data_IF_925255146836
#
_entry.id   IF_925255146836
#
_cell.length_a   1.000
_cell.length_b   1.000
_cell.length_c   1.000
_cell.angle_alpha   90.00
_cell.angle_beta   90.00
_cell.angle_gamma   90.00
#
_symmetry.space_group_name_H-M   'P 1'
#
loop_
_entity.id
_entity.type
_entity.pdbx_description
1 polymer ?
#
# COMPACT_ATOMS: atom_id res chain seq x y z
N UNK A 1 -1.44 -15.16 -4.41
CA UNK A 1 -1.88 -15.68 -5.62
C UNK A 1 -2.55 -14.48 -6.60
N UNK A 2 -2.52 -14.54 -7.52
CA UNK A 2 -2.88 -13.65 -8.45
C UNK A 2 -4.74 -13.61 -8.95
N UNK A 3 -5.13 -11.85 -8.33
CA UNK A 3 -6.39 -12.05 -9.22
C UNK A 3 -6.83 -12.50 -10.53
N UNK A 4 -7.99 -13.19 -10.31
CA UNK A 4 -8.10 -13.67 -12.11
C UNK A 4 -9.79 -12.56 -12.32
N UNK A 5 -9.76 -12.58 -13.63
CA UNK A 5 -10.48 -11.40 -14.41
C UNK A 5 -11.70 -12.59 -15.14
N UNK A 6 -12.65 -12.38 -14.08
CA UNK A 6 -13.87 -13.38 -14.01
C UNK A 6 -14.56 -13.09 -15.55
N UNK A 7 -14.50 -11.68 -15.58
CA UNK A 7 -15.12 -10.90 -16.92
C UNK A 7 -14.85 -11.09 -18.20
N UNK A 8 -13.53 -11.71 -18.19
CA UNK A 8 -12.88 -11.62 -19.34
C UNK A 8 -12.73 -13.56 -19.92
N UNK A 9 -13.29 -14.07 -18.76
CA UNK A 9 -13.38 -15.76 -19.08
C UNK A 9 -13.43 -16.01 -20.16
N UNK A 10 -13.16 -16.67 -20.58
CA UNK A 10 -14.17 -17.92 -22.06
C UNK A 10 -14.43 -19.27 -21.35
N UNK A 11 -15.38 -18.91 -20.78
CA UNK A 11 -16.32 -20.03 -20.46
C UNK A 11 -16.41 -21.17 -20.75
N UNK A 12 -16.92 -21.09 -22.16
CA UNK A 12 -17.38 -21.82 -23.22
C UNK A 12 -15.76 -22.86 -23.61
N UNK A 13 -15.13 -22.27 -23.36
CA UNK A 13 -12.97 -22.93 -23.25
C UNK A 13 -13.18 -23.45 -22.24
N UNK A 14 -13.33 -23.18 -21.11
CA UNK A 14 -13.38 -23.94 -19.85
C UNK A 14 -14.25 -25.09 -19.51
N UNK A 15 -15.27 -25.17 -19.83
CA UNK A 15 -16.55 -26.16 -20.01
C UNK A 15 -16.18 -27.01 -20.78
N UNK A 16 -15.71 -26.80 -22.00
CA UNK A 16 -14.75 -28.10 -22.88
C UNK A 16 -13.94 -28.68 -22.26
N UNK A 17 -13.00 -27.81 -21.58
CA UNK A 17 -11.45 -28.81 -21.17
C UNK A 17 -12.14 -29.43 -20.20
N UNK A 18 -12.66 -28.93 -19.08
CA UNK A 18 -13.19 -29.94 -18.16
C UNK A 18 -14.59 -30.99 -18.60
N UNK A 19 -15.03 -30.84 -19.47
CA UNK A 19 -15.69 -31.90 -19.92
C UNK A 19 -15.05 -33.06 -20.83
N UNK A 20 -13.60 -32.59 -21.72
CA UNK A 20 -12.82 -33.31 -22.19
C UNK A 20 -12.16 -34.73 -21.03
N UNK A 21 -11.82 -34.22 -19.78
CA UNK A 21 -11.52 -34.86 -18.90
C UNK A 21 -11.81 -36.09 -18.48
N UNK A 22 -11.68 -37.17 -18.74
CA UNK A 22 -12.22 -38.48 -18.32
C UNK A 22 -12.10 -38.80 -16.63
N UNK A 23 -13.05 -38.01 -16.12
CA UNK A 23 -12.91 -38.30 -14.92
C UNK A 23 -13.57 -39.53 -14.43
N UNK A 24 -13.85 -40.75 -15.12
CA UNK A 24 -14.61 -41.80 -14.52
C UNK A 24 -13.29 -42.86 -14.56
N UNK A 25 -12.13 -42.68 -15.62
CA UNK A 25 -11.08 -43.77 -15.90
C UNK A 25 -9.93 -42.62 -14.47
N UNK A 26 -9.91 -41.43 -14.60
CA UNK A 26 -8.75 -40.50 -14.01
C UNK A 26 -8.86 -41.17 -12.48
N UNK A 27 -10.19 -40.94 -11.84
CA UNK A 27 -10.54 -41.06 -10.78
C UNK A 27 -10.81 -42.53 -9.86
N UNK A 28 -10.96 -43.34 -11.30
CA UNK A 28 -10.63 -45.19 -10.36
C UNK A 28 -9.81 -45.34 -9.88
N UNK A 29 -9.90 -46.05 -8.99
CA UNK A 29 -8.65 -47.02 -7.61
C UNK A 29 -8.01 -45.51 -6.99
N UNK A 30 -8.82 -44.30 -7.11
CA UNK A 30 -8.03 -43.45 -6.14
C UNK A 30 -8.58 -43.19 -4.81
N UNK A 31 -8.10 -43.04 -3.92
CA UNK A 31 -8.74 -42.35 -2.50
C UNK A 31 -9.23 -41.09 -2.66
N UNK A 32 -10.39 -40.87 -1.32
CA UNK A 32 -11.06 -39.39 -1.75
C UNK A 32 -9.76 -38.05 -2.11
N UNK A 33 -8.78 -38.17 -0.85
CA UNK A 33 -8.07 -37.28 -1.25
C UNK A 33 -7.50 -37.53 -2.17
N UNK A 34 -7.20 -38.24 -2.85
CA UNK A 34 -6.37 -38.27 -4.15
C UNK A 34 -6.75 -37.85 -5.62
N UNK A 35 -8.20 -38.14 -5.22
CA UNK A 35 -9.27 -37.59 -6.58
C UNK A 35 -9.56 -36.61 -6.19
N UNK A 36 -9.71 -35.49 -4.94
CA UNK A 36 -10.03 -34.52 -4.53
C UNK A 36 -9.03 -33.26 -5.14
N UNK A 37 -7.37 -33.99 -5.29
CA UNK A 37 -5.85 -33.34 -5.40
C UNK A 37 -5.95 -33.70 -7.16
N UNK A 38 -6.74 -34.41 -7.45
CA UNK A 38 -6.65 -34.55 -9.06
C UNK A 38 -8.03 -33.65 -9.48
N UNK A 39 -8.62 -33.22 -9.45
CA UNK A 39 -9.60 -32.34 -9.32
C UNK A 39 -9.00 -30.80 -9.22
N UNK A 40 -8.68 -30.85 -8.07
CA UNK A 40 -7.93 -29.11 -7.64
C UNK A 40 -7.39 -29.33 -9.10
N UNK A 41 -6.23 -29.82 -9.54
CA UNK A 41 -5.07 -29.65 -10.29
C UNK A 41 -5.89 -29.22 -11.19
N UNK A 42 -6.41 -29.69 -12.01
CA UNK A 42 -7.25 -30.08 -13.77
C UNK A 42 -8.15 -28.23 -13.37
N UNK A 43 -9.06 -28.44 -12.40
CA UNK A 43 -9.42 -27.13 -12.35
C UNK A 43 -8.78 -25.63 -12.28
N UNK A 44 -7.76 -26.01 -11.58
CA UNK A 44 -6.69 -24.92 -12.35
C UNK A 44 -6.10 -25.01 -12.93
N UNK A 45 -5.14 -25.80 -13.66
CA UNK A 45 -4.98 -26.18 -14.86
C UNK A 45 -6.05 -25.67 -15.94
N UNK A 46 -6.99 -25.91 -16.10
CA UNK A 46 -8.05 -25.43 -17.25
C UNK A 46 -8.55 -23.94 -16.79
N UNK A 47 -8.48 -23.29 -15.29
CA UNK A 47 -8.86 -21.94 -15.14
C UNK A 47 -7.17 -20.86 -15.29
N UNK A 48 -6.23 -21.43 -15.05
CA UNK A 48 -5.04 -20.33 -15.96
C UNK A 48 -4.97 -20.48 -17.22
N UNK A 49 -5.44 -21.40 -18.33
CA UNK A 49 -5.87 -21.47 -19.19
C UNK A 49 -6.73 -20.40 -20.01
N UNK A 50 -7.93 -20.25 -19.39
CA UNK A 50 -9.14 -19.77 -19.75
C UNK A 50 -9.57 -18.39 -19.36
N UNK A 51 -8.52 -18.09 -18.02
CA UNK A 51 -8.86 -16.89 -17.20
C UNK A 51 -7.69 -16.32 -17.10
N UNK A 52 -7.83 -14.96 -17.66
CA UNK A 52 -6.67 -13.59 -18.13
C UNK A 52 -6.29 -13.49 -16.43
N UNK A 53 -5.16 -13.40 -15.98
CA UNK A 53 -4.96 -12.85 -14.68
C UNK A 53 -5.28 -11.84 -14.77
N UNK A 54 -6.00 -11.02 -13.87
CA UNK A 54 -5.59 -9.31 -13.53
C UNK A 54 -4.18 -9.25 -12.98
N UNK A 55 -3.52 -8.40 -14.35
CA UNK A 55 -2.51 -7.47 -14.19
C UNK A 55 -3.22 -6.84 -12.59
N UNK A 56 -2.62 -6.84 -11.45
CA UNK A 56 -2.55 -5.82 -10.13
C UNK A 56 -2.39 -4.78 -11.04
N UNK A 57 -3.65 -3.91 -11.15
CA UNK A 57 -2.74 -2.17 -11.79
C UNK A 57 -2.37 -1.93 -10.14
N UNK A 58 -1.04 -2.06 -9.87
CA UNK A 58 -0.35 -1.55 -9.20
C UNK A 58 -0.58 0.05 -9.45
N UNK A 59 -1.07 0.51 -7.57
CA UNK A 59 -1.56 2.06 -7.59
C UNK A 59 -0.08 2.73 -8.07
N UNK A 60 0.93 2.07 -8.61
CA UNK A 60 1.57 2.69 -9.03
C UNK A 60 1.70 3.62 -10.85
N UNK A 61 0.19 3.82 -11.31
CA UNK A 61 0.28 4.27 -12.53
C UNK A 61 -0.47 5.74 -12.34
N UNK A 62 -1.01 6.13 -10.91
CA UNK A 62 -2.12 7.15 -10.37
C UNK A 62 -0.66 8.18 -11.00
N UNK A 63 -0.96 8.97 -12.03
CA UNK A 63 -0.68 10.36 -12.03
C UNK A 63 -0.70 11.00 -11.14
N UNK A 64 0.54 11.47 -9.67
CA UNK A 64 0.10 12.50 -8.89
C UNK A 64 -0.82 13.46 -8.76
N UNK A 65 -1.42 14.18 -8.03
CA UNK A 65 -2.72 15.30 -8.46
C UNK A 65 -2.18 16.46 -8.30
N UNK A 66 -0.80 16.35 -8.16
CA UNK A 66 0.19 17.76 -8.21
C UNK A 66 0.74 18.07 -9.91
N UNK A 67 0.68 17.07 -10.70
CA UNK A 67 1.63 16.81 -11.27
C UNK A 67 0.91 17.36 -12.91
N UNK A 68 1.05 18.56 -12.99
CA UNK A 68 0.62 18.73 -14.53
C UNK A 68 0.87 18.64 -15.62
N UNK A 69 0.18 18.50 -17.03
CA UNK A 69 0.83 18.17 -17.99
C UNK A 69 1.95 19.12 -18.82
N UNK A 70 2.12 20.40 -18.52
CA UNK A 70 3.13 20.99 -18.22
C UNK A 70 4.71 20.84 -17.33
N UNK A 71 4.53 20.35 -16.57
CA UNK A 71 4.79 20.19 -15.43
C UNK A 71 6.19 18.79 -15.64
N UNK A 72 5.38 18.15 -16.33
CA UNK A 72 5.58 16.86 -16.70
C UNK A 72 6.97 17.12 -17.94
N UNK A 73 6.38 17.52 -18.83
CA UNK A 73 7.61 17.99 -19.98
C UNK A 73 8.40 18.84 -19.33
N UNK A 74 8.63 19.74 -18.52
CA UNK A 74 9.32 20.34 -17.88
C UNK A 74 10.73 19.45 -17.22
N UNK A 75 9.68 18.45 -16.62
CA UNK A 75 10.90 17.47 -16.18
C UNK A 75 11.29 16.85 -16.61
N UNK A 76 10.77 16.06 -18.24
CA UNK A 76 11.66 15.39 -19.31
C UNK A 76 12.30 15.95 -19.73
N UNK A 77 12.07 17.62 -19.98
CA UNK A 77 13.23 18.77 -20.54
C UNK A 77 14.48 18.46 -19.50
N UNK A 78 14.37 18.42 -18.20
CA UNK A 78 15.50 18.30 -17.53
C UNK A 78 16.65 17.51 -17.30
N UNK A 79 15.36 15.75 -17.23
CA UNK A 79 16.13 14.77 -17.86
C UNK A 79 16.76 14.46 -19.31
N UNK A 80 16.14 15.40 -20.25
CA UNK A 80 17.11 15.08 -21.29
C UNK A 80 18.85 15.96 -20.82
N UNK A 81 18.36 17.04 -20.44
CA UNK A 81 19.66 17.69 -20.18
C UNK A 81 20.61 17.47 -19.41
N UNK A 82 19.94 16.43 -18.29
CA UNK A 82 21.16 15.51 -17.41
C UNK A 82 21.49 14.85 -18.51
N UNK A 83 21.09 13.74 -19.14
CA UNK A 83 21.64 12.88 -20.52
C UNK A 83 22.74 13.99 -21.02
N UNK A 84 22.31 14.94 -21.85
CA UNK A 84 23.06 15.47 -22.50
C UNK A 84 24.50 16.01 -21.76
N UNK A 85 24.01 16.90 -20.58
CA UNK A 85 25.22 17.06 -19.55
C UNK A 85 26.28 15.91 -19.24
N UNK A 86 26.13 14.26 -19.44
CA UNK A 86 26.83 13.22 -18.70
C UNK A 86 27.46 13.50 -19.95
N UNK A 87 27.00 13.45 -21.56
CA UNK A 87 27.63 13.30 -22.33
C UNK A 87 28.67 14.51 -22.46
N UNK A 88 28.66 15.46 -22.07
CA UNK A 88 29.41 17.06 -22.34
C UNK A 88 28.83 17.84 -22.86
N UNK A 89 27.86 17.70 -23.69
CA UNK A 89 27.43 18.61 -24.57
C UNK A 89 26.67 20.17 -24.21
N UNK A 90 26.05 20.19 -22.92
CA UNK A 90 25.34 21.08 -22.34
C UNK A 90 25.99 21.85 -21.28
N UNK A 91 26.52 23.14 -21.22
CA UNK A 91 26.83 23.83 -20.08
C UNK A 91 26.40 23.42 -18.83
N UNK A 92 27.27 23.72 -17.86
CA UNK A 92 26.61 23.50 -16.48
C UNK A 92 25.44 24.42 -15.58
N UNK A 93 25.31 25.59 -16.20
CA UNK A 93 24.68 26.59 -16.10
C UNK A 93 23.04 26.41 -16.37
N UNK A 94 23.17 26.36 -18.11
CA UNK A 94 22.06 25.77 -18.56
C UNK A 94 21.41 24.35 -17.92
N UNK A 95 22.01 23.61 -17.90
CA UNK A 95 21.50 22.31 -16.94
C UNK A 95 21.19 22.98 -15.53
N UNK A 96 21.79 23.34 -14.88
CA UNK A 96 21.48 23.82 -12.90
C UNK A 96 20.51 25.28 -13.43
N UNK A 97 20.14 25.73 -13.84
CA UNK A 97 19.38 26.68 -14.33
C UNK A 97 17.96 26.50 -14.12
N UNK A 98 17.38 25.14 -15.37
CA UNK A 98 16.71 24.21 -15.56
C UNK A 98 16.02 23.30 -14.87
N UNK A 99 17.28 22.53 -14.04
CA UNK A 99 16.61 21.80 -12.93
C UNK A 99 16.52 22.74 -11.63
N UNK A 100 17.07 24.04 -11.34
CA UNK A 100 16.24 24.71 -10.57
C UNK A 100 14.91 25.21 -10.86
N UNK A 101 14.76 25.99 -11.81
CA UNK A 101 13.21 26.03 -12.61
C UNK A 101 12.46 24.95 -12.21
N UNK A 102 12.76 23.64 -12.64
CA UNK A 102 11.89 22.42 -12.20
C UNK A 102 11.64 22.49 -11.26
N UNK A 103 12.72 22.32 -9.94
CA UNK A 103 12.49 21.97 -8.62
C UNK A 103 11.74 23.11 -8.05
N UNK A 104 11.75 24.13 -8.40
CA UNK A 104 11.28 25.46 -8.00
C UNK A 104 9.37 24.68 -8.23
N UNK A 105 8.95 24.82 -9.96
CA UNK A 105 7.74 24.43 -10.07
C UNK A 105 7.21 22.86 -9.09
N UNK A 106 8.03 22.21 -9.34
CA UNK A 106 7.31 20.81 -8.64
C UNK A 106 6.49 21.31 -6.82
N UNK A 107 7.93 22.46 -6.27
CA UNK A 107 7.54 22.52 -4.96
C UNK A 107 6.21 23.60 -4.89
N UNK A 108 5.99 24.78 -5.59
CA UNK A 108 4.81 25.16 -5.92
C UNK A 108 3.79 24.29 -6.20
N UNK A 109 3.52 23.26 -7.14
CA UNK A 109 2.40 22.90 -7.52
C UNK A 109 2.11 21.41 -6.34
N UNK A 110 3.26 21.52 -5.61
CA UNK A 110 2.52 20.36 -4.42
C UNK A 110 2.26 21.45 -3.43
N UNK A 111 2.74 22.74 -3.39
CA UNK A 111 1.93 23.31 -2.35
C UNK A 111 0.74 23.99 -2.60
N UNK A 112 0.26 24.38 -3.66
CA UNK A 112 -0.97 24.80 -4.37
C UNK A 112 -1.83 23.53 -4.25
N UNK A 113 -1.37 22.12 -4.02
CA UNK A 113 -2.07 21.01 -3.88
C UNK A 113 -2.73 20.86 -2.35
N UNK A 114 -1.57 21.15 -1.63
CA UNK A 114 -2.51 21.35 0.08
C UNK A 114 -3.01 22.17 0.28
N UNK A 115 -2.49 23.76 -0.49
CA UNK A 115 -3.81 24.83 0.44
C UNK A 115 -5.31 24.85 -0.36
N UNK A 116 -5.39 23.45 -1.88
CA UNK A 116 -6.11 23.38 -2.43
C UNK A 116 -7.21 22.21 -1.65
N UNK A 117 -6.41 21.39 -0.60
CA UNK A 117 -7.05 20.60 0.38
C UNK A 117 -7.39 21.14 1.04
N UNK A 118 -6.70 22.36 2.12
CA UNK A 118 -6.77 23.07 3.19
C UNK A 118 -8.12 23.81 3.04
N UNK A 119 -8.03 24.48 2.40
CA UNK A 119 -9.11 25.55 1.61
C UNK A 119 -10.78 25.55 2.28
N UNK A 120 -11.26 24.36 1.73
CA UNK A 120 -12.45 23.51 2.22
C UNK A 120 -12.52 22.02 2.76
N UNK A 121 -11.85 21.89 3.65
CA UNK A 121 -11.95 20.12 3.98
C UNK A 121 -13.48 19.93 4.81
N UNK A 122 -14.44 20.71 4.22
CA UNK A 122 -16.11 20.34 4.66
C UNK A 122 -16.66 19.93 3.20
N UNK A 123 -16.28 20.94 2.21
CA UNK A 123 -17.10 19.94 0.43
C UNK A 123 -15.59 18.19 -0.09
N UNK A 124 -14.41 18.59 0.54
CA UNK A 124 -13.70 17.18 0.35
C UNK A 124 -12.95 16.92 1.24
N UNK A 125 -13.86 16.27 2.36
CA UNK A 125 -12.87 15.37 3.80
C UNK A 125 -12.29 14.50 3.55
N UNK A 126 -12.80 13.43 2.37
CA UNK A 126 -12.33 12.34 1.75
C UNK A 126 -10.87 12.65 1.04
N UNK A 127 -10.63 13.26 0.16
CA UNK A 127 -9.31 14.07 -0.42
C UNK A 127 -8.58 14.35 0.47
N UNK A 128 -8.48 15.29 1.45
CA UNK A 128 -8.30 15.81 2.67
C UNK A 128 -7.20 14.34 3.38
N UNK A 129 -7.99 13.66 3.93
CA UNK A 129 -7.95 12.54 4.57
C UNK A 129 -7.25 11.58 3.66
N UNK A 130 -7.25 11.28 2.45
CA UNK A 130 -6.74 10.43 1.19
C UNK A 130 -5.29 11.07 1.12
N UNK A 131 -4.60 11.90 1.46
CA UNK A 131 -3.59 12.97 1.35
C UNK A 131 -3.18 12.66 2.75
N UNK A 132 -3.63 12.59 3.63
CA UNK A 132 -3.01 12.52 4.70
C UNK A 132 -2.31 11.31 5.36
N UNK A 133 -3.27 10.04 4.97
CA UNK A 133 -2.90 8.87 5.02
C UNK A 133 -1.92 8.25 4.03
N UNK A 134 -1.87 8.73 2.73
CA UNK A 134 -0.61 8.60 1.88
C UNK A 134 0.42 9.47 2.14
N UNK A 135 0.42 10.60 3.15
CA UNK A 135 2.03 10.94 3.72
C UNK A 135 2.28 10.05 5.00
N UNK A 136 1.27 9.68 5.63
CA UNK A 136 2.15 9.06 6.67
C UNK A 136 2.52 7.80 6.35
N UNK A 137 3.48 7.48 6.27
CA UNK A 137 4.39 6.57 5.90
C UNK A 137 4.43 4.96 6.39
N UNK A 138 4.04 5.47 7.62
CA UNK A 138 3.31 3.89 8.24
C UNK A 138 1.95 3.72 7.71
N UNK A 139 1.73 2.21 7.28
CA UNK A 139 0.19 1.43 7.26
C UNK A 139 0.25 1.16 9.15
N UNK A 140 -0.75 1.71 9.71
CA UNK A 140 -0.86 1.35 11.05
C UNK A 140 -1.38 -0.07 10.71
N UNK A 141 -0.52 -1.04 11.02
CA UNK A 141 -0.27 -2.40 11.15
C UNK A 141 -0.80 -2.37 12.66
N UNK A 142 -1.34 -3.29 13.16
CA UNK A 142 -2.56 -3.70 14.47
C UNK A 142 -1.10 -3.74 15.22
N UNK A 143 -1.35 -3.02 16.40
CA UNK A 143 -0.08 -2.90 17.35
C UNK A 143 0.75 -4.68 17.15
N UNK A 144 1.52 -4.15 18.22
CA UNK A 144 2.69 -5.76 18.88
C UNK A 144 1.66 -6.37 19.67
N UNK A 145 0.95 -7.09 19.32
CA UNK A 145 -0.01 -7.84 20.34
C UNK A 145 0.60 -8.51 21.26
N UNK A 146 0.72 -9.54 23.00
CA UNK A 146 1.11 -9.96 23.55
C UNK A 146 0.12 -11.02 23.52
N UNK A 147 0.41 -12.54 23.72
CA UNK A 147 -0.05 -13.50 24.03
C UNK A 147 -0.42 -13.88 25.47
N UNK A 148 -1.40 -15.08 25.74
CA UNK A 148 -1.13 -14.89 26.94
C UNK A 148 -0.43 -15.13 27.81
N UNK A 149 0.81 -15.55 26.77
CA UNK A 149 2.57 -15.45 28.01
C UNK A 149 2.81 -14.52 27.79
N UNK A 150 2.65 -13.36 27.59
CA UNK A 150 3.39 -12.08 27.72
C UNK A 150 4.45 -11.85 26.70
N UNK A 151 4.58 -12.88 25.73
CA UNK A 151 5.47 -12.49 24.60
C UNK A 151 4.90 -11.74 23.11
N UNK A 152 5.63 -10.80 22.34
CA UNK A 152 5.50 -10.18 21.48
C UNK A 152 5.85 -10.93 19.67
N UNK A 153 3.75 -11.10 19.62
CA UNK A 153 3.44 -12.18 18.96
C UNK A 153 3.68 -11.81 17.63
N UNK A 154 4.24 -12.46 16.71
CA UNK A 154 4.93 -12.53 15.31
C UNK A 154 3.46 -11.83 14.18
N UNK A 155 3.66 -11.32 13.14
CA UNK A 155 2.61 -10.93 12.59
C UNK A 155 1.85 -12.04 11.69
N UNK A 156 2.32 -12.93 12.07
CA UNK A 156 1.21 -14.12 11.52
C UNK A 156 0.36 -14.53 12.57
N UNK A 157 0.99 -14.65 13.89
CA UNK A 157 0.34 -15.26 14.95
C UNK A 157 -0.74 -14.53 15.29
N UNK A 158 -0.90 -13.15 14.88
CA UNK A 158 -1.53 -12.07 15.50
C UNK A 158 -3.38 -12.16 15.17
N UNK A 159 -3.73 -13.30 14.02
CA UNK A 159 -4.95 -13.87 13.58
C UNK A 159 -5.43 -14.40 14.68
N UNK A 160 -4.47 -15.47 15.46
CA UNK A 160 -5.05 -16.32 16.11
C UNK A 160 -5.56 -15.71 17.41
N UNK A 161 -3.98 -15.34 18.02
CA UNK A 161 -4.58 -14.57 19.07
C UNK A 161 -5.57 -13.79 19.31
N UNK A 162 -6.50 -13.01 18.38
CA UNK A 162 -7.57 -12.17 18.31
C UNK A 162 -8.49 -12.76 18.06
N UNK A 163 -8.44 -14.17 17.39
CA UNK A 163 -9.93 -15.09 16.91
C UNK A 163 -9.73 -15.96 18.76
N UNK A 164 -8.44 -16.47 19.16
CA UNK A 164 -8.73 -16.83 20.63
C UNK A 164 -9.53 -15.68 21.66
N UNK A 165 -9.06 -14.37 21.63
CA UNK A 165 -9.78 -13.75 22.37
C UNK A 165 -11.38 -13.08 22.04
N UNK A 166 -11.81 -12.82 20.94
CA UNK A 166 -13.06 -12.76 20.51
C UNK A 166 -14.03 -14.36 21.12
N UNK A 167 -13.33 -15.37 20.86
CA UNK A 167 -14.28 -16.78 20.99
C UNK A 167 -14.09 -16.63 22.56
N UNK A 168 -13.13 -16.51 23.50
CA UNK A 168 -13.48 -15.74 24.87
C UNK A 168 -14.38 -15.12 25.54
N UNK A 169 -14.65 -13.69 24.62
CA UNK A 169 -15.40 -12.57 24.97
C UNK A 169 -17.11 -13.81 24.69
N UNK A 170 -17.57 -14.13 23.87
CA UNK A 170 -19.03 -14.80 23.96
C UNK A 170 -18.92 -16.16 24.74
N UNK A 171 -17.82 -16.99 24.47
CA UNK A 171 -18.15 -17.99 25.33
C UNK A 171 -18.03 -17.58 27.10
N UNK A 172 -17.95 -16.50 27.63
CA UNK A 172 -18.39 -16.16 29.18
C UNK A 172 -17.14 -16.33 29.59
N UNK A 173 -15.77 -17.18 29.61
CA UNK A 173 -14.13 -17.43 29.93
C UNK A 173 -13.50 -15.22 29.86
N UNK A 174 -14.43 -14.77 31.02
CA UNK A 174 -13.72 -13.06 31.46
C UNK A 174 -12.90 -14.17 32.24
N UNK A 175 -11.39 -14.07 31.72
CA UNK A 175 -9.87 -14.27 32.69
C UNK A 175 -9.60 -12.77 33.11
N UNK A 176 -9.63 -12.67 34.10
CA UNK A 176 -9.30 -10.89 34.76
C UNK A 176 -7.82 -10.87 33.94
N UNK A 177 -7.85 -9.91 33.36
CA UNK A 177 -6.21 -9.38 33.18
C UNK A 177 -5.98 -8.59 34.49
N UNK A 178 -4.50 -9.30 34.33
CA UNK A 178 -3.78 -8.12 35.30
C UNK A 178 -3.99 -6.80 35.19
N UNK A 179 -4.47 -6.17 35.78
CA UNK A 179 -4.57 -4.64 35.66
C UNK A 179 -3.46 -4.16 36.16
N UNK A 180 -2.04 -4.52 35.18
CA UNK A 180 -1.04 -3.50 35.70
C UNK A 180 -1.36 -2.35 35.21
N UNK A 181 -1.32 -1.66 35.82
CA UNK A 181 -1.24 0.15 35.47
C UNK A 181 0.09 0.42 34.72
N UNK A 182 -0.55 1.31 33.33
CA UNK A 182 0.60 2.07 32.90
C UNK A 182 0.81 2.88 33.43
N UNK A 183 1.69 3.15 34.53
CA UNK A 183 1.84 4.85 34.93
C UNK A 183 2.24 5.62 33.89
N UNK A 184 2.14 7.05 34.29
CA UNK A 184 2.56 7.92 33.34
C UNK A 184 3.95 8.23 32.59
N UNK A 185 3.78 7.38 31.50
CA UNK A 185 5.23 7.86 30.90
C UNK A 185 5.15 8.81 30.80
N UNK A 186 6.45 9.90 31.02
CA UNK A 186 6.52 10.83 30.83
C UNK A 186 7.24 11.50 29.43
N UNK A 187 6.10 11.90 28.89
CA UNK A 187 6.35 12.83 27.54
C UNK A 187 7.27 14.08 28.00
N UNK A 188 8.42 13.47 27.91
CA UNK A 188 9.75 14.69 27.95
C UNK A 188 9.04 15.82 26.61
N UNK A 189 9.29 16.71 27.14
CA UNK A 189 8.56 17.76 26.24
C UNK A 189 10.12 19.08 25.86
N UNK A 190 9.41 18.11 24.83
CA UNK A 190 10.93 19.59 23.57
C UNK A 190 9.96 20.50 23.03
N UNK A 191 9.32 21.49 24.34
CA UNK A 191 8.99 23.02 23.64
C UNK A 191 10.42 23.59 23.70
N UNK A 192 10.94 23.86 22.55
CA UNK A 192 11.85 25.43 22.22
C UNK A 192 10.93 26.03 21.71
N UNK A 193 10.56 26.87 22.36
CA UNK A 193 10.75 28.35 21.96
C UNK A 193 11.90 29.34 21.64
N UNK A 194 11.72 30.02 21.19
CA UNK A 194 12.82 30.40 20.17
C UNK A 194 13.12 32.19 20.94
N UNK A 195 14.98 31.91 21.21
CA UNK A 195 15.25 32.96 21.78
C UNK A 195 14.55 34.54 20.96
N UNK A 196 14.32 35.02 22.35
CA UNK A 196 14.18 36.15 22.62
C UNK A 196 14.67 37.26 22.33
N UNK A 197 15.49 38.35 21.16
CA UNK A 197 16.08 39.22 21.83
C UNK A 197 16.39 40.22 22.34
N UNK A 198 17.41 40.16 23.36
CA UNK A 198 17.46 41.59 24.41
C UNK A 198 18.47 42.54 23.79
N UNK A 199 17.99 43.55 23.27
CA UNK A 199 18.96 44.52 23.18
C UNK A 199 19.36 45.16 24.54
N UNK A 200 20.63 45.58 24.22
CA UNK A 200 21.27 46.56 25.59
C UNK A 200 22.48 47.12 24.81
N UNK A 201 22.39 48.60 24.93
CA UNK A 201 23.37 49.52 24.38
C UNK A 201 24.40 49.50 25.89
N UNK A 202 25.91 49.65 25.67
CA UNK A 202 26.67 50.83 25.21
C UNK A 202 27.93 50.62 24.78
#
# INVERSE_FOLDING_TARGET
>A
VKPLHFMKANLWLFKELTSKTPWETVLRDKRVEQSWQIFKDTYHKAQELTIPSCRKSGSEGRRPAWLSRDLLVRIKDKMRLHKQRMLGQVSWGEYRDTAWLCRDEVRQAKAQLELNLVRDPKENRKGFYRYINQKRKFKEGIPSLRNRNGELVTTDEKAEVLNKFFVSVFNGNFFPHSSQEYGPQDRDQRDKAPPTVSEDKV
#
